data_IF_416903539019
#
_entry.id   IF_416903539019
#
_cell.length_a   1.000
_cell.length_b   1.000
_cell.length_c   1.000
_cell.angle_alpha   90.00
_cell.angle_beta   90.00
_cell.angle_gamma   90.00
#
_symmetry.space_group_name_H-M   'P 1'
#
loop_
_entity.id
_entity.type
_entity.pdbx_description
1 polymer ?
#
# COMPACT_ATOMS: atom_id res chain seq x y z
N UNK A 1 16.35 -7.65 9.49
CA UNK A 1 15.13 -7.12 9.41
C UNK A 1 14.41 -6.55 10.68
N UNK A 2 14.30 -7.40 11.61
CA UNK A 2 13.98 -7.00 12.68
C UNK A 2 14.05 -5.48 13.02
N UNK A 3 15.47 -5.17 13.38
CA UNK A 3 16.00 -3.81 13.38
C UNK A 3 15.65 -3.01 12.68
N UNK A 4 15.32 -3.34 11.35
CA UNK A 4 14.97 -1.86 9.92
C UNK A 4 13.56 -1.77 10.60
N UNK A 5 12.59 -2.87 10.93
CA UNK A 5 10.90 -2.72 11.81
C UNK A 5 11.36 -1.56 12.58
N UNK A 6 12.27 -1.73 13.30
CA UNK A 6 12.06 -0.98 14.93
C UNK A 6 12.45 0.27 14.51
N UNK A 7 13.69 0.80 13.23
CA UNK A 7 14.01 1.85 12.71
C UNK A 7 12.90 2.98 12.18
N UNK A 8 12.59 1.93 11.37
CA UNK A 8 11.16 2.67 10.55
C UNK A 8 10.30 2.67 11.52
N UNK A 9 9.38 2.19 12.38
CA UNK A 9 8.96 2.47 13.52
C UNK A 9 9.09 4.17 14.24
N UNK A 10 10.64 4.50 14.15
CA UNK A 10 10.61 5.12 14.93
C UNK A 10 10.58 6.48 14.64
N UNK A 11 11.09 6.30 12.70
CA UNK A 11 11.17 7.58 11.71
C UNK A 11 9.69 7.81 11.42
N UNK A 12 8.65 6.92 11.52
CA UNK A 12 7.29 7.53 11.59
C UNK A 12 6.70 8.28 12.26
N UNK A 13 7.29 8.31 13.92
CA UNK A 13 6.82 9.53 14.88
C UNK A 13 7.77 10.39 15.09
N UNK A 14 8.94 10.43 13.80
CA UNK A 14 9.03 11.83 14.18
C UNK A 14 8.51 12.95 13.18
N UNK A 15 8.48 14.32 13.52
CA UNK A 15 8.06 15.22 12.54
C UNK A 15 7.92 14.85 11.24
N UNK A 16 8.68 14.97 10.98
CA UNK A 16 8.70 14.60 9.20
C UNK A 16 8.46 13.26 8.53
N UNK A 17 8.23 12.60 9.36
CA UNK A 17 7.39 11.40 9.08
C UNK A 17 5.71 11.91 9.12
N UNK A 18 5.53 12.29 9.91
CA UNK A 18 3.96 13.03 10.27
C UNK A 18 3.54 13.33 8.93
N UNK A 19 4.74 14.53 9.00
CA UNK A 19 4.26 15.80 7.78
C UNK A 19 4.30 14.43 6.14
N UNK A 20 5.28 13.86 6.36
CA UNK A 20 5.02 13.48 4.91
C UNK A 20 3.38 11.66 4.85
N UNK A 21 2.80 11.97 5.98
CA UNK A 21 1.65 11.13 5.61
C UNK A 21 0.96 11.76 5.65
N UNK A 22 0.90 13.33 6.30
CA UNK A 22 -0.54 14.08 6.37
C UNK A 22 -0.37 14.78 5.12
N UNK A 23 0.93 14.88 4.12
CA UNK A 23 0.73 15.18 2.21
C UNK A 23 0.07 14.17 1.42
N UNK A 24 0.61 12.85 1.94
CA UNK A 24 0.02 11.50 1.51
C UNK A 24 -1.66 11.67 1.47
N UNK A 25 -2.19 11.66 2.60
CA UNK A 25 -3.22 11.48 2.52
C UNK A 25 -4.27 12.75 2.22
N UNK A 26 -4.03 13.63 2.35
CA UNK A 26 -3.92 15.10 1.43
C UNK A 26 -4.44 14.42 0.16
N UNK A 27 -3.19 14.18 -0.49
CA UNK A 27 -3.00 13.51 -2.16
C UNK A 27 -4.77 12.68 -2.37
N UNK A 28 -4.96 11.75 -1.53
CA UNK A 28 -5.93 10.70 -1.36
C UNK A 28 -7.09 11.00 -0.98
N UNK A 29 -6.96 12.03 -0.60
CA UNK A 29 -8.73 12.71 -0.03
C UNK A 29 -9.69 12.62 -0.73
N UNK A 30 -9.83 12.56 -2.44
CA UNK A 30 -10.87 12.42 -3.01
C UNK A 30 -11.65 10.68 -3.58
N UNK A 31 -10.45 9.97 -2.73
CA UNK A 31 -10.64 8.13 -2.96
C UNK A 31 -11.87 8.09 -2.16
N UNK A 32 -13.10 7.78 -2.49
CA UNK A 32 -14.21 7.85 -1.77
C UNK A 32 -15.05 6.60 -2.39
N UNK A 33 -15.89 5.28 -1.97
CA UNK A 33 -16.34 4.87 -2.38
C UNK A 33 -15.62 3.57 -3.15
N UNK A 34 -14.65 3.68 -3.65
CA UNK A 34 -14.29 2.43 -4.22
C UNK A 34 -13.29 1.40 -3.57
N UNK A 35 -13.15 0.63 -4.84
CA UNK A 35 -12.18 -0.65 -4.30
C UNK A 35 -10.69 -0.24 -4.24
N UNK A 36 -10.11 -1.06 -3.50
CA UNK A 36 -8.56 -0.08 -3.30
C UNK A 36 -7.69 -1.62 -3.05
N UNK A 37 -6.75 -1.47 -3.83
CA UNK A 37 -5.26 -2.34 -3.57
C UNK A 37 -4.32 -1.79 -2.76
N UNK A 38 -4.20 -2.15 -1.69
CA UNK A 38 -3.03 -1.50 -1.17
C UNK A 38 -1.64 -2.62 -1.21
N UNK A 39 -0.72 -1.89 -2.48
CA UNK A 39 0.32 -3.62 -2.41
C UNK A 39 1.58 -2.92 -1.44
N UNK A 40 2.13 -3.56 -0.81
CA UNK A 40 2.99 -3.51 -0.30
C UNK A 40 2.51 -2.34 1.48
N UNK A 41 1.42 -3.00 2.05
CA UNK A 41 1.05 -1.96 2.73
C UNK A 41 1.58 -1.66 3.95
N UNK A 42 2.55 -2.77 4.66
CA UNK A 42 3.49 -2.08 5.30
C UNK A 42 2.81 -2.20 6.85
N UNK A 43 3.02 -1.37 7.47
CA UNK A 43 1.96 -1.45 8.83
C UNK A 43 0.60 -0.60 8.76
N UNK A 44 -0.19 -0.73 7.90
CA UNK A 44 -1.22 -0.81 7.12
C UNK A 44 -2.00 0.67 7.52
N UNK A 45 -0.76 2.22 7.79
CA UNK A 45 -1.39 3.26 7.90
C UNK A 45 -2.43 3.80 7.06
N UNK A 46 -1.29 3.89 5.53
CA UNK A 46 -2.73 4.08 4.33
C UNK A 46 -3.96 3.43 4.15
N UNK A 47 -3.66 2.24 4.23
CA UNK A 47 -5.04 0.89 4.13
C UNK A 47 -6.30 1.64 5.17
N UNK A 48 -5.39 1.63 6.65
CA UNK A 48 -6.37 1.99 7.43
C UNK A 48 -6.93 2.83 7.37
N UNK A 49 -5.98 4.53 7.40
CA UNK A 49 -6.71 5.52 6.29
C UNK A 49 -7.79 5.72 5.57
N UNK A 50 -7.86 4.97 4.58
CA UNK A 50 -8.94 4.86 3.29
C UNK A 50 -9.82 4.08 3.42
N UNK A 51 -9.72 2.68 4.43
CA UNK A 51 -10.85 1.75 4.90
C UNK A 51 -12.23 3.19 5.55
N UNK A 52 -12.01 4.21 5.72
CA UNK A 52 -13.13 4.88 6.50
C UNK A 52 -13.92 4.95 5.65
N UNK A 53 -13.52 5.32 4.17
CA UNK A 53 -14.37 5.45 3.35
C UNK A 53 -14.56 4.36 1.99
N UNK A 54 -13.45 3.24 1.91
CA UNK A 54 -12.96 2.74 0.70
C UNK A 54 -13.16 0.91 1.28
N UNK A 55 -13.05 0.49 0.35
CA UNK A 55 -12.97 -0.79 0.36
C UNK A 55 -11.86 -1.14 0.16
N UNK A 56 -11.02 -1.79 1.19
CA UNK A 56 -9.95 -1.80 1.18
C UNK A 56 -9.26 -3.52 1.36
N UNK A 57 -8.37 -4.01 0.53
CA UNK A 57 -7.56 -4.98 -0.03
C UNK A 57 -6.30 -4.55 0.40
N UNK A 58 -5.28 -4.90 1.30
CA UNK A 58 -4.01 -4.95 1.41
C UNK A 58 -3.24 -6.14 1.39
N UNK A 59 -1.80 -5.73 0.75
CA UNK A 59 -0.84 -6.99 0.70
C UNK A 59 0.27 -6.05 1.11
N UNK A 60 0.77 -7.35 1.88
CA UNK A 60 2.26 -7.45 2.65
C UNK A 60 3.09 -8.27 2.98
N UNK A 61 4.20 -8.67 2.38
CA UNK A 61 4.83 -10.12 2.63
C UNK A 61 5.57 -10.12 4.29
N UNK A 62 5.83 -8.77 4.55
CA UNK A 62 6.36 -8.74 6.33
C UNK A 62 5.47 -9.67 7.06
N UNK A 63 5.29 -10.53 7.57
CA UNK A 63 4.42 -10.74 8.53
C UNK A 63 4.63 -10.23 10.35
N UNK A 64 6.27 -9.67 9.81
CA UNK A 64 5.59 -8.50 11.80
C UNK A 64 5.29 -7.68 11.25
N UNK A 65 5.44 -7.01 9.79
CA UNK A 65 4.89 -5.51 9.62
C UNK A 65 3.11 -5.78 9.75
N UNK A 66 2.40 -6.92 9.70
CA UNK A 66 1.44 -7.00 9.21
C UNK A 66 0.60 -7.53 11.01
N UNK A 67 1.31 -8.39 11.61
CA UNK A 67 1.29 -8.48 13.14
C UNK A 67 1.01 -7.31 13.97
N UNK A 68 1.89 -6.42 13.48
CA UNK A 68 1.96 -4.69 14.17
C UNK A 68 1.18 -3.64 13.23
N UNK A 69 0.15 -3.86 12.44
CA UNK A 69 0.11 -3.38 11.59
C UNK A 69 -1.37 -2.60 12.76
N UNK A 70 -1.73 -1.28 12.22
CA UNK A 70 -3.10 -0.32 12.32
C UNK A 70 -4.00 -0.70 11.45
N UNK A 71 -5.09 -1.42 12.59
CA UNK A 71 -6.38 -1.53 12.27
C UNK A 71 -7.48 -0.87 12.30
N UNK A 72 -7.98 0.22 12.73
CA UNK A 72 -8.83 0.72 13.77
C UNK A 72 -10.36 0.71 12.77
N UNK A 73 -10.33 0.92 11.51
CA UNK A 73 -10.60 0.81 10.52
C UNK A 73 -11.04 -0.52 9.71
N UNK A 74 -12.00 -1.37 9.20
CA UNK A 74 -12.11 -2.17 8.80
C UNK A 74 -11.24 -2.77 7.50
N UNK A 75 -10.46 -3.53 7.53
CA UNK A 75 -9.93 -3.67 6.06
C UNK A 75 -9.31 -4.99 5.56
N UNK A 76 -9.29 -5.94 4.53
CA UNK A 76 -8.76 -7.47 4.44
C UNK A 76 -7.16 -7.09 3.90
N UNK A 77 -6.85 -7.72 4.73
CA UNK A 77 -5.16 -8.00 5.10
C UNK A 77 -4.91 -9.24 4.57
N UNK A 78 -4.23 -9.40 3.66
CA UNK A 78 -3.04 -11.25 2.57
C UNK A 78 -1.80 -10.49 3.10
N UNK A 79 -1.19 -12.06 3.50
CA UNK A 79 0.31 -12.10 3.63
C UNK A 79 0.81 -12.77 2.47
N UNK A 80 1.25 -11.73 1.48
CA UNK A 80 2.06 -12.44 0.32
C UNK A 80 2.78 -11.05 -0.76
N UNK A 81 2.82 -11.33 -1.58
CA UNK A 81 3.17 -10.41 -3.02
C UNK A 81 2.77 -10.63 -4.50
N UNK A 82 3.29 -10.75 -5.41
CA UNK A 82 2.68 -10.87 -6.71
C UNK A 82 1.77 -12.27 -6.73
N UNK A 83 1.86 -13.27 -6.14
CA UNK A 83 1.76 -14.39 -5.74
C UNK A 83 -0.07 -14.26 -5.45
N UNK A 84 -0.07 -13.29 -4.65
CA UNK A 84 -1.40 -12.90 -3.95
C UNK A 84 -2.16 -12.44 -4.94
N UNK A 85 -1.31 -11.58 -6.29
CA UNK A 85 -2.28 -11.00 -7.09
C UNK A 85 -2.92 -11.70 -7.88
N UNK A 86 -2.12 -13.01 -8.02
CA UNK A 86 -2.61 -13.77 -9.34
C UNK A 86 -3.99 -14.46 -8.83
N UNK A 87 -4.01 -14.53 -8.47
CA UNK A 87 -5.69 -14.76 -7.44
C UNK A 87 -7.08 -13.89 -7.82
N UNK A 88 -6.66 -12.71 -7.94
CA UNK A 88 -7.64 -11.52 -8.01
C UNK A 88 -8.74 -11.56 -9.72
N UNK A 89 -9.38 -11.56 -10.10
CA UNK A 89 -10.11 -11.43 -11.07
C UNK A 89 -9.78 -9.90 -11.58
N UNK A 90 -9.68 -10.24 -13.56
CA UNK A 90 -9.37 -8.87 -14.07
C UNK A 90 -10.37 -7.57 -13.53
N UNK A 91 -10.03 -6.40 -13.42
CA UNK A 91 -10.65 -5.15 -13.55
C UNK A 91 -11.33 -5.15 -12.19
N UNK A 92 -10.59 -5.42 -10.96
CA UNK A 92 -11.17 -6.06 -9.83
C UNK A 92 -11.28 -4.67 -8.52
N UNK A 93 -10.35 -3.56 -9.31
CA UNK A 93 -10.09 -2.67 -8.62
C UNK A 93 -9.96 -1.30 -9.24
N UNK A 94 -10.69 -0.19 -8.42
CA UNK A 94 -10.82 1.47 -8.82
C UNK A 94 -9.36 1.93 -8.76
N UNK A 95 -8.68 1.48 -7.84
CA UNK A 95 -7.24 2.21 -7.20
C UNK A 95 -6.36 1.00 -6.74
N UNK A 96 -4.92 1.25 -7.47
CA UNK A 96 -4.21 0.54 -6.94
C UNK A 96 -2.88 1.79 -6.60
N UNK A 97 -2.63 1.05 -4.70
CA UNK A 97 -1.39 1.83 -4.30
C UNK A 97 -0.37 1.02 -4.03
N UNK A 98 0.81 1.92 -4.45
CA UNK A 98 1.96 0.52 -4.37
C UNK A 98 3.18 1.57 -3.73
N UNK A 99 3.00 2.28 -2.50
CA UNK A 99 4.08 3.24 -2.23
C UNK A 99 5.20 2.66 -1.61
N UNK A 100 6.73 3.12 -1.81
CA UNK A 100 7.73 2.35 -1.16
C UNK A 100 8.15 1.39 -1.24
N UNK A 101 7.49 0.29 -2.47
CA UNK A 101 7.77 -1.08 -2.47
C UNK A 101 8.31 -1.61 -3.58
N UNK A 102 8.01 -1.18 -4.69
CA UNK A 102 8.27 -1.56 -5.87
C UNK A 102 9.73 -1.71 -6.12
N UNK A 103 10.57 -0.98 -5.78
CA UNK A 103 12.14 -1.35 -5.60
C UNK A 103 12.48 -2.14 -5.12
N UNK A 104 11.86 -3.15 -4.04
CA UNK A 104 11.86 -4.32 -3.46
C UNK A 104 11.20 -5.75 -4.29
N UNK A 105 10.58 -5.32 -5.12
CA UNK A 105 10.29 -6.39 -5.73
C UNK A 105 11.01 -7.05 -6.79
N UNK A 106 11.33 -8.13 -7.25
CA UNK A 106 11.96 -8.98 -8.04
C UNK A 106 11.60 -8.72 -9.04
N UNK A 107 10.38 -9.23 -9.83
CA UNK A 107 10.02 -9.30 -11.06
C UNK A 107 8.78 -7.91 -11.16
N UNK A 108 9.79 -6.65 -11.50
CA UNK A 108 9.13 -5.49 -11.26
C UNK A 108 7.86 -5.49 -12.69
N UNK A 109 8.75 -5.85 -13.97
CA UNK A 109 7.71 -6.28 -14.88
C UNK A 109 6.39 -7.08 -14.91
N UNK A 110 6.28 -8.04 -13.76
CA UNK A 110 5.13 -8.76 -14.23
C UNK A 110 4.27 -8.41 -12.82
N UNK A 111 4.78 -7.90 -11.95
CA UNK A 111 4.16 -6.84 -11.28
C UNK A 111 3.20 -6.01 -11.71
N UNK A 112 3.54 -5.15 -12.40
CA UNK A 112 3.07 -3.96 -13.05
C UNK A 112 2.09 -4.34 -14.30
N UNK A 113 2.37 -5.54 -14.93
CA UNK A 113 1.67 -6.17 -15.65
C UNK A 113 0.48 -6.63 -15.23
N UNK A 114 0.48 -7.30 -14.09
CA UNK A 114 -0.48 -7.69 -12.92
C UNK A 114 -1.54 -6.38 -12.43
N UNK A 115 -0.70 -5.07 -12.04
CA UNK A 115 -1.77 -4.07 -11.52
C UNK A 115 -2.39 -3.56 -12.81
N UNK A 116 -1.94 -3.56 -14.19
CA UNK A 116 -2.55 -3.25 -15.29
C UNK A 116 -4.10 -4.23 -15.68
N UNK A 117 -3.84 -5.56 -15.32
CA UNK A 117 -4.69 -6.43 -15.67
C UNK A 117 -6.05 -6.13 -14.52
N UNK A 118 -5.70 -5.89 -13.45
CA UNK A 118 -6.27 -5.85 -11.94
C UNK A 118 -7.12 -4.42 -12.15
N UNK A 119 -7.02 -3.36 -12.70
CA UNK A 119 -7.21 -1.87 -12.29
C UNK A 119 -8.78 -2.35 -13.69
N UNK A 120 -9.75 -1.79 -13.17
CA UNK A 120 -10.90 -1.37 -14.14
C UNK A 120 -10.78 -0.37 -15.26
N UNK A 121 -11.02 0.05 -16.14
CA UNK A 121 -10.90 0.93 -16.71
C UNK A 121 -11.22 2.12 -16.61
N UNK A 122 -9.96 3.11 -16.49
CA UNK A 122 -10.09 4.25 -16.10
C UNK A 122 -9.51 4.26 -14.69
N UNK A 123 -9.08 3.46 -14.02
CA UNK A 123 -9.05 3.42 -12.49
C UNK A 123 -7.44 3.99 -12.34
N UNK A 124 -7.18 4.34 -11.31
CA UNK A 124 -5.97 5.38 -10.57
C UNK A 124 -4.76 4.14 -10.27
N UNK A 125 -3.65 4.42 -10.59
CA UNK A 125 -2.30 3.81 -10.27
C UNK A 125 -1.45 4.66 -9.66
N UNK A 126 -1.26 4.52 -8.20
CA UNK A 126 -0.11 5.38 -7.90
C UNK A 126 0.82 4.48 -7.22
N UNK A 127 1.75 5.25 -7.45
CA UNK A 127 3.12 4.38 -7.49
C UNK A 127 4.21 5.45 -6.77
N UNK A 128 4.77 5.33 -5.84
CA UNK A 128 5.49 6.09 -4.81
C UNK A 128 7.17 5.53 -4.91
N UNK A 129 7.99 5.96 -5.09
CA UNK A 129 8.96 5.51 -4.89
C UNK A 129 10.22 6.11 -3.66
N UNK A 130 10.77 5.27 -2.60
CA UNK A 130 10.94 5.85 -1.65
C UNK A 130 12.58 6.75 -1.51
N UNK A 131 13.20 6.45 -3.05
CA UNK A 131 14.45 6.85 -2.16
C UNK A 131 14.68 8.39 -2.92
N UNK A 132 13.89 8.74 -4.18
CA UNK A 132 13.79 10.00 -4.22
C UNK A 132 13.72 11.53 -3.79
N UNK A 133 13.40 10.85 -2.84
CA UNK A 133 13.22 12.39 -1.62
C UNK A 133 13.93 12.45 -0.45
N UNK A 134 14.85 11.06 -0.46
CA UNK A 134 15.69 11.29 0.39
C UNK A 134 16.94 11.32 -0.34
N UNK A 135 17.61 12.20 -1.13
CA UNK A 135 18.55 12.08 -1.76
C UNK A 135 18.89 13.76 -2.03
#
# INVERSE_FOLDING_TARGET
MAANIQAYLENLQQPWGQIYYDILFEQLKDIKGKRVLDFGSGFGLVANHLAQENQVLAVEPNEEMVALRTQDHPYQQLVGSLDQLESFEDASFDVILCHNVLEYVENRKAVLKAFIRLLKPGGLLSIVKPNEVGR
#
